data_IF_762392883125
#
_entry.id   IF_762392883125
#
_cell.length_a   1.000
_cell.length_b   1.000
_cell.length_c   1.000
_cell.angle_alpha   90.00
_cell.angle_beta   90.00
_cell.angle_gamma   90.00
#
_symmetry.space_group_name_H-M   'P 1'
#
loop_
_entity.id
_entity.type
_entity.pdbx_description
1 polymer ?
#
# COMPACT_ATOMS: atom_id res chain seq x y z
N UNK A 1 -19.04 41.87 -1.15
CA UNK A 1 -19.06 40.94 -0.01
C UNK A 1 -18.09 39.37 -0.32
N UNK A 2 -16.36 39.79 -0.83
CA UNK A 2 -15.40 38.80 -1.00
C UNK A 2 -15.53 37.27 -0.09
N UNK A 3 -16.23 36.43 -0.14
CA UNK A 3 -15.27 35.64 0.89
C UNK A 3 -14.19 34.74 0.80
N UNK A 4 -13.30 35.44 1.83
CA UNK A 4 -11.76 34.79 1.53
C UNK A 4 -12.17 33.02 2.18
N UNK A 5 -11.75 32.74 1.11
CA UNK A 5 -11.80 30.96 1.83
C UNK A 5 -10.26 30.87 2.00
N UNK A 6 -10.27 30.51 3.29
CA UNK A 6 -8.56 30.51 4.10
C UNK A 6 -7.92 29.03 3.22
N UNK A 7 -7.39 28.57 2.23
CA UNK A 7 -6.28 27.58 2.41
C UNK A 7 -6.13 27.06 3.87
N UNK A 8 -7.00 25.82 3.90
CA UNK A 8 -5.81 25.37 5.37
C UNK A 8 -4.73 24.49 5.06
N UNK A 9 -3.51 25.41 5.74
CA UNK A 9 -2.41 25.11 5.79
C UNK A 9 -2.17 23.71 6.69
N UNK A 10 -1.91 22.74 5.68
CA UNK A 10 -1.31 21.45 6.39
C UNK A 10 -0.24 21.63 7.30
N UNK A 11 -0.36 21.76 8.80
CA UNK A 11 0.96 21.79 9.91
C UNK A 11 1.88 20.40 9.19
N UNK A 12 2.97 20.61 8.91
CA UNK A 12 4.10 19.87 8.47
C UNK A 12 4.41 19.23 10.60
N UNK A 13 4.02 18.08 10.91
CA UNK A 13 4.45 17.72 12.08
C UNK A 13 6.25 17.81 11.73
N UNK A 14 6.87 18.46 13.27
CA UNK A 14 8.23 18.49 13.08
C UNK A 14 8.49 17.62 14.14
N UNK A 15 8.42 16.11 13.51
CA UNK A 15 9.06 14.70 13.78
C UNK A 15 9.71 14.36 13.11
N UNK A 16 11.13 14.17 13.09
CA UNK A 16 12.45 13.93 11.90
C UNK A 16 12.76 13.00 11.49
N UNK A 17 11.29 12.19 11.42
CA UNK A 17 11.32 10.75 11.01
C UNK A 17 11.62 10.76 9.31
N UNK A 18 12.17 9.94 8.52
CA UNK A 18 11.74 9.78 6.99
C UNK A 18 10.37 8.94 6.50
N UNK A 19 9.87 9.68 5.53
CA UNK A 19 8.67 8.94 5.08
C UNK A 19 8.95 7.90 4.30
N UNK A 20 7.93 6.89 4.27
CA UNK A 20 8.04 5.35 3.10
C UNK A 20 6.22 5.90 2.51
N UNK A 21 6.28 4.97 1.45
CA UNK A 21 5.23 4.86 1.06
C UNK A 21 4.53 3.53 0.77
N UNK A 22 3.66 2.58 0.79
CA UNK A 22 2.83 1.62 0.94
C UNK A 22 1.36 1.86 -0.36
N UNK A 23 1.91 1.21 -1.19
CA UNK A 23 1.40 1.60 -2.58
C UNK A 23 0.06 -0.22 -2.81
N UNK A 24 -1.00 0.28 -3.53
CA UNK A 24 -1.85 -1.17 -3.60
C UNK A 24 -2.65 -0.27 -5.13
N UNK A 25 -2.45 -1.32 -6.04
CA UNK A 25 -3.44 -1.14 -6.88
C UNK A 25 -4.25 -1.89 -7.66
N UNK A 26 -5.58 -1.22 -8.12
CA UNK A 26 -6.24 -2.43 -8.16
C UNK A 26 -6.00 -2.02 -10.20
N UNK A 27 -6.97 -3.34 -10.79
CA UNK A 27 -6.39 -3.55 -12.10
C UNK A 27 -8.43 -3.44 -12.71
N UNK A 28 -8.07 -3.35 -14.16
CA UNK A 28 -9.33 -3.45 -14.95
C UNK A 28 -9.18 -5.21 -15.90
N UNK A 29 -10.39 -5.39 -16.23
CA UNK A 29 -10.49 -6.42 -17.17
C UNK A 29 -9.50 -6.32 -18.33
N UNK A 30 -8.91 -5.43 -18.57
CA UNK A 30 -7.78 -5.60 -19.69
C UNK A 30 -6.71 -5.39 -19.00
N UNK A 31 -6.21 -5.65 -17.57
CA UNK A 31 -4.88 -6.13 -16.37
C UNK A 31 -4.28 -4.18 -16.99
N UNK A 32 -5.27 -2.86 -16.79
CA UNK A 32 -4.75 -1.81 -16.04
C UNK A 32 -4.99 -1.47 -15.08
N UNK A 33 -4.07 -0.67 -14.62
CA UNK A 33 -4.76 -0.27 -13.06
C UNK A 33 -5.28 1.17 -13.37
N UNK A 34 -6.07 0.63 -12.71
CA UNK A 34 -7.81 1.45 -12.66
C UNK A 34 -8.11 1.99 -11.52
N UNK A 35 -6.83 2.28 -10.13
CA UNK A 35 -7.12 2.91 -9.10
C UNK A 35 -5.76 2.64 -8.49
N UNK A 36 -5.48 3.89 -7.67
CA UNK A 36 -3.91 3.79 -7.16
C UNK A 36 -3.95 4.19 -5.55
N UNK A 37 -3.99 3.47 -4.75
CA UNK A 37 -4.00 3.59 -3.62
C UNK A 37 -2.47 4.19 -2.49
N UNK A 38 -2.24 5.09 -1.77
CA UNK A 38 -0.57 5.54 -1.08
C UNK A 38 -1.02 5.64 0.21
N UNK A 39 -0.67 4.97 1.25
CA UNK A 39 -0.66 5.25 2.45
C UNK A 39 0.69 5.47 2.76
N UNK A 40 1.25 6.61 3.22
CA UNK A 40 2.46 7.24 4.20
C UNK A 40 2.33 7.26 5.17
N UNK A 41 3.71 6.39 5.80
CA UNK A 41 4.26 6.26 7.34
C UNK A 41 5.08 6.51 7.41
N UNK A 42 5.70 7.20 8.65
CA UNK A 42 7.15 7.02 9.64
C UNK A 42 7.68 5.93 9.11
N UNK A 43 9.04 6.04 8.66
CA UNK A 43 9.78 4.61 8.42
C UNK A 43 10.35 3.71 9.48
N UNK A 44 10.26 4.26 11.17
CA UNK A 44 10.83 3.83 12.25
C UNK A 44 9.05 2.97 12.91
N UNK A 45 8.08 3.57 13.26
CA UNK A 45 6.57 2.98 13.98
C UNK A 45 5.66 2.69 12.69
N UNK A 46 6.03 2.18 11.43
CA UNK A 46 5.13 2.17 10.11
C UNK A 46 3.49 2.92 10.63
N UNK A 47 3.59 3.50 11.25
CA UNK A 47 1.82 4.45 11.52
C UNK A 47 1.79 5.41 10.70
N UNK A 48 0.78 5.19 9.95
CA UNK A 48 -0.11 5.87 8.87
C UNK A 48 -0.19 7.27 9.53
N UNK A 49 0.54 8.40 8.37
CA UNK A 49 0.68 9.49 8.71
C UNK A 49 -0.60 10.46 7.63
N UNK A 50 -0.52 10.10 6.65
CA UNK A 50 -1.41 10.60 5.39
C UNK A 50 -1.66 9.36 4.63
N UNK A 51 -2.77 9.78 3.51
CA UNK A 51 -2.95 8.68 2.42
C UNK A 51 -3.44 9.45 1.59
N UNK A 52 -3.50 8.79 0.10
CA UNK A 52 -3.93 9.44 -1.26
C UNK A 52 -4.62 8.10 -2.06
N UNK A 53 -5.91 8.98 -2.71
CA UNK A 53 -6.29 7.82 -3.25
C UNK A 53 -6.59 8.52 -4.58
N UNK A 54 -6.00 7.46 -6.24
CA UNK A 54 -6.22 7.98 -7.00
C UNK A 54 -7.25 7.38 -8.63
N UNK A 55 -7.71 7.61 -9.41
CA UNK A 55 -8.57 6.76 -9.80
C UNK A 55 -8.37 6.85 -11.60
N UNK A 56 -8.00 6.55 -12.67
CA UNK A 56 -7.40 6.45 -13.50
C UNK A 56 -8.57 6.63 -14.41
N UNK A 57 -9.03 7.64 -14.68
CA UNK A 57 -10.12 8.23 -15.83
C UNK A 57 -10.68 7.14 -16.52
N UNK A 58 -10.30 6.79 -17.34
CA UNK A 58 -9.97 5.84 -18.41
C UNK A 58 -10.24 4.64 -18.20
N UNK A 59 -9.27 4.00 -17.61
CA UNK A 59 -9.41 2.57 -17.27
C UNK A 59 -10.25 2.06 -16.15
N UNK A 60 -10.89 3.08 -15.32
CA UNK A 60 -11.93 2.74 -14.33
C UNK A 60 -13.00 2.72 -15.07
N UNK A 61 -13.40 3.02 -16.37
CA UNK A 61 -14.41 3.08 -17.13
C UNK A 61 -14.62 1.67 -17.95
N UNK A 62 -13.64 0.57 -18.07
CA UNK A 62 -13.64 -0.52 -18.60
C UNK A 62 -14.37 -1.37 -17.55
N UNK A 63 -13.80 -0.77 -16.32
CA UNK A 63 -14.47 -2.39 -15.20
C UNK A 63 -13.65 -2.78 -15.02
N UNK A 64 -13.55 -3.60 -13.73
CA UNK A 64 -12.54 -4.95 -13.08
C UNK A 64 -13.55 -5.83 -11.90
N UNK A 65 -12.94 -6.53 -11.57
CA UNK A 65 -13.44 -7.44 -10.75
C UNK A 65 -13.81 -6.21 -9.13
N UNK A 66 -13.35 -5.57 -9.21
CA UNK A 66 -13.35 -4.75 -7.80
C UNK A 66 -13.71 -3.36 -8.29
N UNK A 67 -14.25 -3.09 -9.35
CA UNK A 67 -14.82 -1.44 -9.76
C UNK A 67 -15.85 -0.68 -8.95
N UNK A 68 -16.89 -2.19 -8.30
CA UNK A 68 -17.90 -1.77 -7.29
C UNK A 68 -17.20 -1.05 -5.88
N UNK A 69 -16.34 -1.10 -5.71
CA UNK A 69 -15.48 -0.62 -4.37
C UNK A 69 -15.07 0.69 -4.59
N UNK A 70 -14.74 1.17 -5.88
CA UNK A 70 -13.86 2.05 -6.20
C UNK A 70 -14.17 3.45 -5.64
N UNK A 71 -15.38 3.84 -5.12
CA UNK A 71 -16.00 5.04 -4.30
C UNK A 71 -16.60 4.70 -2.74
N UNK A 72 -16.07 3.43 -2.24
CA UNK A 72 -16.65 2.54 -1.07
C UNK A 72 -14.94 2.61 -0.23
N UNK A 73 -14.79 3.92 -0.05
CA UNK A 73 -13.76 4.73 1.13
C UNK A 73 -14.05 5.55 1.55
N UNK A 74 -13.10 6.18 3.06
CA UNK A 74 -13.28 7.83 3.30
C UNK A 74 -12.56 8.88 2.55
N UNK A 75 -11.72 8.29 2.12
CA UNK A 75 -10.75 9.18 1.00
C UNK A 75 -11.67 9.65 -0.44
N UNK A 76 -11.15 10.77 -0.12
CA UNK A 76 -11.96 11.75 -1.81
C UNK A 76 -10.92 11.50 -3.04
N UNK A 77 -11.14 10.60 -3.85
CA UNK A 77 -10.49 9.73 -5.08
C UNK A 77 -10.60 10.79 -5.75
N UNK A 78 -8.81 11.26 -6.16
CA UNK A 78 -8.64 12.16 -7.22
C UNK A 78 -8.66 11.36 -8.87
N UNK A 79 -9.56 11.85 -9.50
CA UNK A 79 -9.87 11.57 -10.74
C UNK A 79 -9.47 11.62 -11.54
N UNK A 80 -8.09 11.45 -12.62
CA UNK A 80 -7.41 11.89 -13.91
C UNK A 80 -7.09 10.98 -14.76
N UNK A 81 -6.50 11.12 -15.76
CA UNK A 81 -6.08 10.39 -16.73
C UNK A 81 -5.00 10.26 -16.28
N UNK A 82 -4.55 8.83 -16.90
CA UNK A 82 -2.84 8.23 -16.43
C UNK A 82 -2.00 8.75 -16.25
N UNK A 83 -1.65 9.86 -17.69
CA UNK A 83 -0.56 10.38 -17.61
C UNK A 83 -0.67 11.82 -16.69
N UNK A 84 -1.42 12.62 -16.09
CA UNK A 84 -1.94 13.36 -15.03
C UNK A 84 -1.61 12.45 -13.74
N UNK A 85 -2.73 11.57 -13.04
CA UNK A 85 -1.95 10.98 -12.14
C UNK A 85 -0.66 10.73 -11.45
N UNK A 86 -0.32 9.61 -12.95
CA UNK A 86 0.94 9.72 -12.44
C UNK A 86 2.50 10.70 -12.16
N UNK A 87 1.98 11.86 -12.87
CA UNK A 87 2.87 13.49 -12.48
C UNK A 87 2.14 14.09 -11.16
N UNK A 88 0.97 14.10 -10.88
CA UNK A 88 0.66 14.14 -9.09
C UNK A 88 1.21 13.18 -8.01
N UNK A 89 1.24 12.18 -8.85
CA UNK A 89 1.56 11.20 -7.85
C UNK A 89 2.94 11.21 -7.27
N UNK A 90 3.99 11.31 -8.57
CA UNK A 90 5.71 11.88 -8.23
C UNK A 90 5.49 13.05 -7.78
N UNK A 91 5.03 14.33 -8.19
CA UNK A 91 5.02 15.23 -7.03
C UNK A 91 4.92 15.16 -5.96
N UNK A 92 3.93 14.08 -5.74
CA UNK A 92 3.19 14.31 -4.05
C UNK A 92 4.71 13.50 -3.43
N UNK A 93 4.88 11.71 -4.07
CA UNK A 93 6.13 11.19 -3.17
C UNK A 93 7.78 12.26 -3.51
N UNK A 94 7.97 13.06 -4.46
CA UNK A 94 8.92 13.82 -4.13
C UNK A 94 8.84 14.97 -3.04
N UNK A 95 7.69 15.41 -2.74
CA UNK A 95 7.49 16.64 -1.87
C UNK A 95 7.25 15.68 -0.95
N UNK A 96 7.39 14.51 -0.57
CA UNK A 96 6.88 14.02 0.86
C UNK A 96 8.21 13.40 1.28
N UNK A 97 8.97 12.78 0.26
CA UNK A 97 10.91 12.95 0.48
C UNK A 97 10.75 11.39 0.62
N UNK A 98 9.72 10.56 -0.08
CA UNK A 98 9.85 9.12 -0.01
C UNK A 98 10.33 8.91 -1.10
N UNK A 99 11.54 7.53 -0.39
CA UNK A 99 12.31 7.20 -1.62
C UNK A 99 12.13 5.39 -1.68
N UNK A 100 11.25 5.17 -0.42
CA UNK A 100 11.10 3.56 -0.82
C UNK A 100 10.12 3.41 -0.69
N UNK A 101 9.25 2.33 -1.67
CA UNK A 101 7.53 2.18 -1.96
C UNK A 101 8.18 0.43 -1.68
N UNK A 102 6.60 0.19 -1.01
CA UNK A 102 6.11 -1.25 -0.48
C UNK A 102 5.20 -1.63 -0.69
N UNK A 103 5.03 -2.49 -0.97
CA UNK A 103 3.76 -3.41 -1.42
C UNK A 103 3.33 -4.95 -1.33
N UNK A 104 2.40 -5.43 -1.29
CA UNK A 104 1.65 -6.60 -0.71
C UNK A 104 2.08 -7.69 -1.99
N UNK A 105 3.13 -8.40 -2.21
CA UNK A 105 3.07 -8.88 -4.06
C UNK A 105 3.62 -8.55 -4.57
N UNK A 106 4.94 -7.11 -4.37
CA UNK A 106 5.03 -6.29 -4.90
C UNK A 106 5.51 -6.30 -6.34
N UNK A 107 5.76 -7.35 -6.51
CA UNK A 107 6.35 -7.45 -8.33
C UNK A 107 4.67 -7.07 -8.94
N UNK A 108 3.40 -7.03 -8.68
CA UNK A 108 2.40 -7.28 -9.52
C UNK A 108 2.28 -5.57 -9.57
N UNK A 109 2.47 -4.97 -8.65
CA UNK A 109 2.13 -3.20 -8.69
C UNK A 109 3.73 -2.67 -9.55
N UNK A 110 4.81 -3.12 -8.63
CA UNK A 110 5.87 -2.74 -9.80
C UNK A 110 5.60 -3.06 -11.17
N UNK A 111 5.41 -3.97 -11.67
CA UNK A 111 4.93 -4.32 -13.16
C UNK A 111 3.89 -3.52 -13.90
N UNK A 112 3.02 -3.09 -13.38
CA UNK A 112 2.18 -2.38 -13.57
C UNK A 112 2.18 -0.71 -13.64
N UNK A 113 3.36 -0.44 -12.65
CA UNK A 113 3.89 1.11 -12.19
C UNK A 113 5.29 1.13 -13.14
N UNK A 114 5.57 1.26 -14.39
CA UNK A 114 6.78 1.40 -14.65
C UNK A 114 7.22 2.91 -14.80
N UNK A 115 6.06 4.10 -14.41
CA UNK A 115 6.87 5.34 -13.96
C UNK A 115 7.37 5.64 -12.30
N UNK A 116 6.85 4.61 -12.06
CA UNK A 116 8.05 4.73 -10.76
C UNK A 116 9.03 3.65 -10.51
N UNK A 117 9.41 3.24 -11.41
CA UNK A 117 10.68 2.38 -11.71
C UNK A 117 12.04 2.97 -10.77
N UNK A 118 11.90 4.14 -10.64
CA UNK A 118 13.06 4.67 -10.06
C UNK A 118 13.35 4.49 -8.70
N UNK A 119 12.16 4.53 -8.34
CA UNK A 119 12.33 4.69 -6.45
C UNK A 119 12.93 2.74 -5.94
N UNK A 120 12.85 2.71 -5.10
CA UNK A 120 13.18 1.43 -4.32
C UNK A 120 12.19 0.66 -3.63
N UNK A 121 11.64 -0.50 -4.37
CA UNK A 121 10.37 -1.19 -3.97
C UNK A 121 10.89 -2.55 -3.27
N UNK A 122 10.30 -2.76 -2.30
CA UNK A 122 10.03 -3.45 -1.55
C UNK A 122 8.80 -4.43 -1.21
N UNK A 123 8.69 -5.76 -0.94
CA UNK A 123 7.71 -6.97 -1.13
C UNK A 123 7.02 -7.21 0.30
N UNK A 124 6.45 -6.67 1.11
CA UNK A 124 5.96 -7.26 2.28
C UNK A 124 5.68 -8.31 2.66
N UNK A 125 5.21 -9.04 1.64
CA UNK A 125 4.70 -10.56 1.66
C UNK A 125 6.05 -11.16 1.89
N UNK A 126 6.95 -11.14 1.71
CA UNK A 126 7.98 -11.38 1.93
C UNK A 126 8.87 -11.64 3.34
N UNK A 127 8.22 -10.50 4.22
CA UNK A 127 8.27 -11.07 5.39
C UNK A 127 6.97 -11.51 6.29
N UNK A 128 5.80 -11.11 5.77
CA UNK A 128 4.52 -11.05 6.14
C UNK A 128 4.27 -12.88 5.84
N UNK A 129 4.65 -13.14 4.74
CA UNK A 129 4.45 -14.96 4.98
C UNK A 129 5.60 -16.47 5.25
N UNK A 130 6.63 -15.78 6.04
CA UNK A 130 7.69 -16.23 6.40
C UNK A 130 8.07 -16.42 7.99
N UNK A 131 8.09 -17.43 8.15
CA UNK A 131 8.77 -17.82 9.38
C UNK A 131 9.46 -17.10 10.20
N UNK A 132 10.33 -16.81 9.41
CA UNK A 132 11.67 -16.23 10.23
C UNK A 132 11.40 -14.55 10.39
N UNK A 133 10.05 -14.17 9.67
CA UNK A 133 10.19 -12.63 10.06
C UNK A 133 8.94 -12.35 10.76
N UNK A 134 7.90 -13.52 10.28
CA UNK A 134 6.35 -13.54 11.15
C UNK A 134 6.62 -14.00 12.77
N UNK A 135 5.87 -13.71 13.49
CA UNK A 135 5.98 -14.55 14.81
C UNK A 135 4.83 -15.12 15.28
N UNK A 136 3.63 -14.96 14.62
CA UNK A 136 2.49 -15.93 14.24
C UNK A 136 2.35 -16.81 13.94
N UNK A 137 3.59 -17.23 12.83
CA UNK A 137 3.41 -17.95 11.93
C UNK A 137 4.40 -19.54 12.63
N UNK A 138 3.94 -20.79 13.31
CA UNK A 138 4.61 -21.80 14.36
C UNK A 138 4.81 -22.78 13.33
N UNK A 139 5.75 -23.73 14.42
CA UNK A 139 5.85 -25.35 13.91
C UNK A 139 4.54 -25.98 13.44
N UNK A 140 2.92 -25.67 13.61
CA UNK A 140 2.24 -26.34 13.30
C UNK A 140 1.62 -26.17 12.13
N UNK A 141 2.38 -24.47 11.78
CA UNK A 141 1.79 -23.88 10.35
C UNK A 141 2.51 -24.62 9.07
N UNK A 142 1.66 -25.39 8.15
CA UNK A 142 2.04 -25.68 6.93
C UNK A 142 3.09 -24.47 6.37
N UNK A 143 4.32 -24.88 6.22
CA UNK A 143 5.62 -24.51 5.60
C UNK A 143 6.14 -24.82 4.58
N UNK A 144 6.84 -24.31 3.89
CA UNK A 144 7.99 -24.83 2.63
C UNK A 144 9.44 -25.13 3.29
N UNK A 145 10.20 -25.60 2.81
CA UNK A 145 11.14 -26.01 3.10
C UNK A 145 11.76 -24.40 3.13
N UNK A 146 11.30 -23.13 2.47
CA UNK A 146 11.84 -21.53 2.74
C UNK A 146 11.03 -21.52 4.25
N UNK A 147 10.55 -21.62 4.55
CA UNK A 147 10.04 -21.04 5.92
C UNK A 147 8.55 -20.53 5.77
N UNK A 148 8.35 -20.47 4.03
CA UNK A 148 6.93 -19.64 3.58
C UNK A 148 5.71 -20.55 4.07
N UNK A 149 4.60 -19.75 3.99
CA UNK A 149 3.26 -20.32 4.40
C UNK A 149 3.01 -21.16 2.82
N UNK A 150 2.68 -22.26 2.27
CA UNK A 150 2.15 -22.99 1.57
C UNK A 150 1.02 -22.26 1.21
N UNK A 151 0.07 -21.57 1.77
CA UNK A 151 -1.44 -21.00 1.52
C UNK A 151 -1.85 -20.20 2.78
N UNK A 152 -3.05 -19.23 2.80
CA UNK A 152 -3.07 -18.14 3.56
C UNK A 152 -2.28 -17.56 3.78
N UNK A 153 -1.35 -17.14 2.55
CA UNK A 153 -0.15 -15.88 2.82
C UNK A 153 -0.71 -14.84 1.55
N UNK A 154 -2.32 -14.74 1.91
CA UNK A 154 -3.07 -13.13 1.06
C UNK A 154 -2.66 -11.87 2.35
N UNK A 155 -3.24 -10.47 1.99
CA UNK A 155 -3.72 -9.68 3.27
C UNK A 155 -4.53 -10.37 3.97
N UNK A 156 -5.44 -10.56 3.75
CA UNK A 156 -6.73 -10.70 4.52
C UNK A 156 -6.45 -12.23 5.70
N UNK A 157 -6.24 -13.65 5.48
CA UNK A 157 -5.24 -14.43 6.85
C UNK A 157 -4.04 -13.60 6.89
N UNK A 158 -3.11 -13.36 6.76
CA UNK A 158 -2.20 -12.48 7.32
C UNK A 158 -2.29 -11.83 8.53
N UNK A 159 -3.66 -10.61 7.58
CA UNK A 159 -4.18 -9.80 8.92
C UNK A 159 -4.82 -10.28 10.21
N UNK A 160 -5.59 -10.97 9.24
CA UNK A 160 -6.31 -12.03 10.94
C UNK A 160 -4.93 -12.83 11.75
N UNK A 161 -4.25 -13.55 11.41
CA UNK A 161 -3.22 -14.41 11.65
C UNK A 161 -2.50 -13.23 12.82
N UNK A 162 -2.19 -12.23 12.29
CA UNK A 162 -1.06 -11.31 13.40
C UNK A 162 -2.24 -10.19 14.10
N UNK A 163 -3.01 -10.03 13.83
CA UNK A 163 -4.02 -9.12 14.30
C UNK A 163 -4.86 -9.69 15.91
N UNK A 164 -4.84 -10.91 15.34
CA UNK A 164 -5.69 -11.80 16.27
C UNK A 164 -7.79 -11.82 16.13
N UNK A 165 -7.89 -10.87 14.64
CA UNK A 165 -9.06 -10.87 14.58
C UNK A 165 -9.96 -11.60 13.26
N UNK A 166 -10.48 -12.26 13.66
CA UNK A 166 -11.16 -13.10 12.71
C UNK A 166 -12.04 -12.99 12.11
N UNK A 167 -12.55 -11.67 12.29
CA UNK A 167 -13.51 -11.03 11.88
C UNK A 167 -13.22 -9.71 10.62
N UNK A 168 -11.64 -9.68 10.63
CA UNK A 168 -11.52 -8.37 9.91
C UNK A 168 -11.66 -9.36 7.93
N UNK A 169 -11.43 -8.73 7.42
CA UNK A 169 -11.95 -8.82 5.61
C UNK A 169 -11.31 -7.90 4.74
N UNK A 170 -10.69 -8.20 3.99
CA UNK A 170 -9.95 -7.22 2.78
C UNK A 170 -11.58 -6.38 1.76
N UNK A 171 -11.19 -4.86 1.91
CA UNK A 171 -12.51 -4.26 0.97
C UNK A 171 -12.21 -4.46 -0.36
N UNK A 172 -11.07 -4.72 -1.21
CA UNK A 172 -10.04 -4.68 -2.25
C UNK A 172 -10.57 -2.87 -2.76
N UNK A 173 -9.87 -2.24 -1.96
CA UNK A 173 -10.15 -0.59 -2.31
C UNK A 173 -9.03 -0.33 -2.76
N UNK A 174 -7.91 -0.08 -3.49
CA UNK A 174 -6.56 0.40 -3.40
C UNK A 174 -6.18 1.12 -2.14
N UNK A 175 -7.04 2.42 -1.81
CA UNK A 175 -6.29 3.48 -1.07
C UNK A 175 -6.75 2.55 0.25
N UNK A 176 -7.65 1.74 0.68
CA UNK A 176 -7.43 0.97 2.44
C UNK A 176 -6.74 -0.46 2.30
N UNK A 177 -6.89 -0.96 1.32
CA UNK A 177 -6.00 -2.56 1.34
C UNK A 177 -4.28 -1.66 1.65
N UNK A 178 -3.92 -0.65 0.39
CA UNK A 178 -2.18 0.02 1.12
C UNK A 178 -2.51 0.49 2.40
N UNK A 179 -3.05 0.89 3.31
CA UNK A 179 -3.43 1.14 4.57
C UNK A 179 -3.47 -0.22 5.49
N UNK A 180 -4.33 -0.78 5.04
CA UNK A 180 -4.08 -2.64 5.59
C UNK A 180 -2.91 -2.97 5.07
N UNK A 181 -2.24 -2.68 4.03
CA UNK A 181 -0.87 -3.65 4.08
C UNK A 181 0.53 -3.10 5.01
N UNK A 182 0.18 -1.59 5.18
CA UNK A 182 0.97 -0.80 5.88
C UNK A 182 0.70 -0.93 7.57
N UNK A 183 -0.73 -1.68 7.75
CA UNK A 183 -0.75 -2.05 9.20
C UNK A 183 -0.61 -3.68 9.45
N UNK A 184 0.12 -4.45 8.28
CA UNK A 184 0.72 -5.30 8.59
C UNK A 184 2.24 -5.24 8.62
N UNK A 185 2.43 -4.09 8.40
CA UNK A 185 3.90 -3.72 8.56
C UNK A 185 4.29 -3.38 9.94
N UNK A 186 3.40 -2.67 10.89
CA UNK A 186 3.17 -2.01 12.03
C UNK A 186 2.97 -3.87 12.88
N UNK A 187 2.50 -4.67 12.31
CA UNK A 187 2.02 -5.97 13.54
C UNK A 187 3.37 -6.57 13.46
N UNK A 188 4.04 -6.66 12.53
CA UNK A 188 5.10 -7.47 12.30
C UNK A 188 5.88 -6.78 13.20
N UNK A 189 6.02 -5.90 13.26
CA UNK A 189 7.29 -5.19 14.70
C UNK A 189 8.41 -4.93 13.92
N UNK A 190 9.07 -5.41 12.49
CA UNK A 190 9.93 -5.63 12.31
C UNK A 190 10.78 -3.99 12.19
N UNK A 191 12.05 -3.88 12.01
CA UNK A 191 13.34 -2.89 11.52
C UNK A 191 13.21 -2.61 10.19
N UNK A 192 12.99 -1.20 9.98
CA UNK A 192 12.74 -0.95 7.93
C UNK A 192 14.04 -1.89 7.68
N UNK A 193 15.27 -2.01 8.28
CA UNK A 193 16.57 -2.39 7.40
C UNK A 193 16.36 -4.40 7.36
N UNK A 194 15.44 -4.84 7.94
CA UNK A 194 15.04 -6.57 7.72
C UNK A 194 14.25 -6.69 6.40
N UNK A 195 13.60 -5.58 6.04
CA UNK A 195 13.07 -5.28 4.47
C UNK A 195 13.92 -5.31 3.25
N UNK A 196 15.40 -5.22 3.59
CA UNK A 196 16.42 -5.00 2.58
C UNK A 196 16.58 -6.61 2.04
N UNK A 197 16.17 -8.09 2.30
CA UNK A 197 15.60 -9.28 1.93
C UNK A 197 14.42 -8.78 0.98
N UNK A 198 14.01 -8.51 1.13
CA UNK A 198 12.68 -8.20 0.27
C UNK A 198 12.62 -7.13 -1.10
N UNK A 199 13.74 -6.48 -1.51
CA UNK A 199 14.18 -5.47 -2.01
C UNK A 199 14.04 -6.27 -3.34
N UNK A 200 13.25 -5.95 -4.35
CA UNK A 200 12.81 -5.92 -6.01
C UNK A 200 14.24 -6.32 -6.70
#
# INVERSE_FOLDING_TARGET
>A
MIRNDKAASRKTGSGGGNLIAVIDTETNWHNQVMSLGIAYADDKTFKCVDSSYYIFKEESRVGGMFSGVLYRCKERPKVFCRSEAMDAIKAELISTGVRKIFAYNAKFDYGHLPELADYEWYDIMRLAAYKQYNPAITDADDCCKTGRLRSNYGVEPITRMLSGDSGYFEIHNAVSDAVDELHIMELLGQELEVYACARL
#
